data_IF_446171438518
#
_entry.id   IF_446171438518
#
_cell.length_a   1.000
_cell.length_b   1.000
_cell.length_c   1.000
_cell.angle_alpha   90.00
_cell.angle_beta   90.00
_cell.angle_gamma   90.00
#
_symmetry.space_group_name_H-M   'P 1'
#
loop_
_entity.id
_entity.type
_entity.pdbx_description
1 polymer ?
#
# COMPACT_ATOMS: atom_id res chain seq x y z
N UNK A 1 -2.06 25.18 -1.36
CA UNK A 1 -1.53 24.08 -1.04
C UNK A 1 -2.07 23.16 -2.50
N UNK A 2 -1.02 22.13 -2.65
CA UNK A 2 0.07 21.81 -2.19
C UNK A 2 1.02 23.21 -2.95
N UNK A 3 2.25 23.41 -2.90
CA UNK A 3 3.36 24.21 -3.66
C UNK A 3 3.46 23.59 -4.54
N UNK A 4 3.97 24.22 -5.26
CA UNK A 4 3.93 23.78 -7.20
C UNK A 4 5.28 23.14 -7.32
N UNK A 5 6.47 23.05 -6.67
CA UNK A 5 7.34 22.83 -6.90
C UNK A 5 7.13 21.11 -6.38
N UNK A 6 6.57 20.84 -5.01
CA UNK A 6 6.33 19.39 -5.27
C UNK A 6 5.44 18.69 -6.00
N UNK A 7 4.50 19.90 -6.94
CA UNK A 7 3.40 18.57 -7.85
C UNK A 7 4.29 18.67 -8.85
N UNK A 8 5.40 19.13 -9.17
CA UNK A 8 6.05 18.91 -10.36
C UNK A 8 7.10 18.04 -10.04
N UNK A 9 7.79 18.13 -8.78
CA UNK A 9 8.18 16.42 -8.56
C UNK A 9 7.39 14.91 -8.69
N UNK A 10 6.00 15.61 -8.10
CA UNK A 10 5.23 14.18 -8.07
C UNK A 10 4.90 14.07 -9.80
N UNK A 11 4.61 14.55 -10.57
CA UNK A 11 4.64 14.81 -11.95
C UNK A 11 5.47 14.42 -12.79
N UNK A 12 7.00 14.37 -12.32
CA UNK A 12 7.90 14.15 -12.92
C UNK A 12 7.96 12.07 -12.25
N UNK A 13 7.76 12.29 -11.39
CA UNK A 13 7.72 10.79 -10.74
C UNK A 13 6.69 9.67 -11.01
N UNK A 14 5.99 10.30 -11.43
CA UNK A 14 4.78 9.46 -12.06
C UNK A 14 4.89 8.47 -13.55
N UNK A 15 6.31 9.22 -13.45
CA UNK A 15 6.02 8.83 -15.69
C UNK A 15 5.09 8.82 -16.26
N UNK A 16 4.02 9.65 -15.93
CA UNK A 16 2.37 9.31 -16.70
C UNK A 16 1.70 7.98 -16.13
N UNK A 17 2.14 7.63 -15.66
CA UNK A 17 1.25 6.76 -14.44
C UNK A 17 0.02 6.69 -13.89
N UNK A 18 -0.70 6.69 -14.55
CA UNK A 18 -2.23 6.89 -13.39
C UNK A 18 -2.73 6.40 -12.45
N UNK A 19 -1.69 4.75 -12.12
CA UNK A 19 -1.66 4.33 -11.05
C UNK A 19 -0.58 4.76 -9.65
N UNK A 20 0.27 5.45 -10.35
CA UNK A 20 1.35 6.34 -9.46
C UNK A 20 0.20 7.40 -8.48
N UNK A 21 -0.68 8.22 -9.37
CA UNK A 21 -1.33 9.57 -9.02
C UNK A 21 -2.49 8.57 -8.29
N UNK A 22 -3.34 7.81 -8.39
CA UNK A 22 -4.27 7.49 -7.88
C UNK A 22 -3.55 7.39 -6.50
N UNK A 23 -2.40 6.31 -6.10
CA UNK A 23 -1.56 5.44 -5.03
C UNK A 23 -1.37 6.85 -4.07
N UNK A 24 -1.06 7.67 -4.69
CA UNK A 24 -0.28 8.91 -4.32
C UNK A 24 -1.38 9.98 -3.60
N UNK A 25 -2.84 10.13 -4.08
CA UNK A 25 -3.62 10.68 -3.76
C UNK A 25 -4.70 9.77 -2.42
N UNK A 26 -4.76 8.37 -2.51
CA UNK A 26 -5.07 7.77 -1.67
C UNK A 26 -4.06 7.65 -0.67
N UNK A 27 -2.44 7.40 -0.28
CA UNK A 27 -1.48 7.80 0.51
C UNK A 27 -2.08 8.92 1.43
N UNK A 28 -2.29 10.05 0.52
CA UNK A 28 -2.54 11.28 1.42
C UNK A 28 -4.19 11.28 2.13
N UNK A 29 -4.75 10.66 1.77
CA UNK A 29 -5.75 10.74 2.48
C UNK A 29 -5.84 9.43 3.47
N UNK A 30 -4.72 8.78 4.19
CA UNK A 30 -4.09 8.18 5.42
C UNK A 30 -4.38 8.85 6.86
N UNK A 31 -4.36 8.41 7.34
CA UNK A 31 -3.96 9.02 8.86
C UNK A 31 -3.26 9.57 8.94
N UNK A 32 -2.61 10.92 9.26
CA UNK A 32 -1.45 11.28 9.04
C UNK A 32 -1.54 13.02 9.26
N UNK A 33 -0.33 13.59 8.96
CA UNK A 33 -0.31 15.17 8.20
C UNK A 33 0.05 14.76 7.12
N UNK A 34 -1.14 15.55 6.28
CA UNK A 34 -0.72 15.05 4.83
C UNK A 34 0.54 16.16 3.86
N UNK A 35 0.44 17.10 4.51
CA UNK A 35 1.93 17.91 3.89
C UNK A 35 3.18 16.97 4.58
N UNK A 36 3.24 16.58 5.11
CA UNK A 36 4.62 15.84 5.84
C UNK A 36 4.45 14.33 5.03
N UNK A 37 3.43 13.89 4.76
CA UNK A 37 3.22 12.88 3.44
C UNK A 37 3.38 13.03 1.94
N UNK A 38 2.92 14.55 1.67
CA UNK A 38 3.52 14.46 0.66
C UNK A 38 4.68 15.07 0.70
N UNK A 39 5.27 15.55 1.40
CA UNK A 39 6.96 16.26 1.16
C UNK A 39 7.64 14.59 1.43
N UNK A 40 7.46 13.46 1.73
CA UNK A 40 7.80 12.53 1.86
C UNK A 40 7.57 11.63 0.63
N UNK A 41 7.05 11.50 -0.49
CA UNK A 41 6.74 11.23 -2.16
C UNK A 41 7.45 11.90 -2.54
N UNK A 42 7.27 13.54 -2.25
CA UNK A 42 7.96 14.20 -3.14
C UNK A 42 9.50 14.19 -3.15
N UNK A 43 10.02 14.56 -2.01
CA UNK A 43 11.61 15.04 -1.89
C UNK A 43 12.45 13.76 -1.58
N UNK A 44 11.97 12.78 -1.99
CA UNK A 44 13.15 11.16 -1.88
C UNK A 44 13.67 11.33 -3.59
N UNK A 45 15.14 11.65 -3.39
CA UNK A 45 15.63 11.73 -4.82
C UNK A 45 16.09 10.80 -4.86
N UNK A 46 16.34 10.03 -6.23
CA UNK A 46 16.91 8.68 -6.93
C UNK A 46 17.41 8.65 -8.12
N UNK A 47 18.01 8.63 -8.48
CA UNK A 47 19.13 8.30 -9.83
C UNK A 47 18.41 7.85 -11.05
N UNK A 48 17.97 8.30 -11.86
CA UNK A 48 18.02 7.89 -13.62
C UNK A 48 17.54 6.72 -13.52
N UNK A 49 16.21 6.42 -13.48
CA UNK A 49 15.13 5.85 -14.09
C UNK A 49 13.80 5.79 -13.67
N UNK A 50 12.85 6.88 -14.53
CA UNK A 50 12.08 7.42 -13.77
C UNK A 50 10.47 6.82 -13.75
N UNK A 51 10.35 6.27 -14.06
CA UNK A 51 8.83 5.09 -14.13
C UNK A 51 8.80 4.17 -13.29
N UNK A 52 9.34 2.67 -13.30
CA UNK A 52 9.16 2.01 -12.55
C UNK A 52 10.16 2.16 -11.34
N UNK A 53 10.62 2.82 -10.82
CA UNK A 53 11.64 2.94 -9.54
C UNK A 53 10.53 3.84 -9.11
N UNK A 54 9.71 4.60 -9.40
CA UNK A 54 8.65 5.55 -8.69
C UNK A 54 7.77 4.84 -7.95
N UNK A 55 6.92 3.70 -8.66
CA UNK A 55 5.54 3.24 -8.10
C UNK A 55 6.30 2.35 -7.34
N UNK A 56 7.46 1.85 -7.53
CA UNK A 56 8.77 0.85 -6.16
C UNK A 56 8.75 1.80 -4.82
N UNK A 57 9.54 2.78 -5.34
CA UNK A 57 9.35 3.41 -4.24
C UNK A 57 7.85 4.31 -3.54
N UNK A 58 6.75 4.10 -4.06
CA UNK A 58 5.67 4.71 -3.57
C UNK A 58 5.39 3.47 -2.42
N UNK A 59 5.57 1.97 -3.11
CA UNK A 59 5.00 1.06 -2.14
C UNK A 59 5.94 0.96 -1.13
N UNK A 60 7.27 0.75 -1.53
CA UNK A 60 8.23 0.77 -0.32
C UNK A 60 7.67 1.91 0.72
N UNK A 61 7.31 3.09 0.90
CA UNK A 61 6.43 3.85 1.29
C UNK A 61 5.72 3.50 2.01
N UNK A 62 4.94 3.20 1.46
CA UNK A 62 3.87 2.27 1.93
C UNK A 62 3.53 0.90 3.13
N UNK A 63 4.84 0.46 2.56
CA UNK A 63 5.19 -0.63 3.48
C UNK A 63 5.40 -0.33 4.71
N UNK A 64 6.14 0.52 4.43
CA UNK A 64 7.45 1.23 5.79
C UNK A 64 6.52 1.65 6.87
N UNK A 65 5.37 2.74 5.74
CA UNK A 65 4.58 3.61 6.87
C UNK A 65 3.80 2.50 7.89
N UNK A 66 2.97 1.32 7.24
CA UNK A 66 2.47 0.34 7.68
C UNK A 66 2.95 -0.59 8.41
N UNK A 67 4.36 -0.23 8.64
CA UNK A 67 5.32 -0.92 9.74
C UNK A 67 5.55 0.02 10.85
N UNK A 68 5.25 0.92 10.55
CA UNK A 68 6.33 1.91 11.44
C UNK A 68 5.38 1.98 12.82
N UNK A 69 6.12 2.15 13.76
CA UNK A 69 5.67 1.58 15.03
C UNK A 69 4.61 1.01 15.50
N UNK A 70 5.17 -0.40 14.91
CA UNK A 70 4.13 -1.56 15.67
C UNK A 70 5.48 -2.52 16.24
N UNK A 71 4.56 -2.97 17.17
CA UNK A 71 6.20 -4.68 17.98
C UNK A 71 6.07 -5.40 16.72
N UNK A 72 6.81 -6.20 17.03
CA UNK A 72 7.23 -7.12 15.88
C UNK A 72 6.27 -8.39 15.70
N UNK A 73 5.27 -8.70 16.92
CA UNK A 73 4.37 -9.48 16.88
C UNK A 73 3.17 -8.78 15.84
N UNK A 74 2.98 -7.50 15.49
CA UNK A 74 2.22 -7.45 14.88
C UNK A 74 2.97 -7.24 13.69
N UNK A 75 3.91 -6.45 13.52
CA UNK A 75 4.38 -6.82 11.87
C UNK A 75 4.14 -8.10 11.50
N UNK A 76 4.34 -9.25 11.87
CA UNK A 76 4.37 -10.90 12.03
C UNK A 76 2.66 -11.02 11.54
N UNK A 77 1.71 -10.92 12.13
CA UNK A 77 0.60 -10.63 11.76
C UNK A 77 0.06 -10.33 10.51
N UNK A 78 0.69 -8.88 10.31
CA UNK A 78 0.15 -8.08 9.05
C UNK A 78 0.97 -8.72 8.16
N UNK A 79 2.39 -9.39 8.27
CA UNK A 79 3.15 -10.20 6.91
C UNK A 79 2.54 -11.27 6.71
N UNK A 80 1.66 -12.32 7.28
CA UNK A 80 0.98 -13.20 7.43
C UNK A 80 -0.64 -12.94 6.75
N UNK A 81 -0.89 -11.45 7.09
CA UNK A 81 -2.24 -11.22 6.89
C UNK A 81 -2.41 -11.05 5.43
N UNK A 82 -0.98 -10.08 5.04
CA UNK A 82 -0.95 -9.36 3.41
C UNK A 82 -0.44 -10.17 2.61
N UNK A 83 0.77 -11.46 2.89
CA UNK A 83 1.10 -12.54 2.38
C UNK A 83 0.09 -13.65 1.43
N UNK A 84 -0.79 -13.79 2.88
CA UNK A 84 -1.81 -15.06 1.99
C UNK A 84 -2.70 -14.37 1.21
N UNK A 85 -3.21 -12.48 1.40
CA UNK A 85 -4.00 -12.41 0.21
C UNK A 85 -2.83 -11.98 -1.51
N UNK A 86 -1.96 -11.56 -1.13
CA UNK A 86 -0.54 -11.55 -2.09
C UNK A 86 -0.66 -13.26 -2.66
N UNK A 87 -0.39 -14.56 -2.00
CA UNK A 87 -0.27 -15.69 -3.05
C UNK A 87 -1.38 -16.22 -3.07
N UNK A 88 -2.55 -16.10 -2.76
CA UNK A 88 -4.24 -16.49 -3.52
C UNK A 88 -4.07 -16.11 -4.49
N UNK A 89 -4.00 -16.87 -5.41
CA UNK A 89 -4.95 -17.36 -6.97
C UNK A 89 -6.28 -16.56 -6.90
N UNK A 90 -7.02 -16.68 -6.17
CA UNK A 90 -7.92 -15.96 -6.22
C UNK A 90 -8.51 -15.13 -5.03
N UNK A 91 -9.34 -13.81 -5.39
CA UNK A 91 -9.76 -13.30 -4.10
C UNK A 91 -10.50 -13.99 -3.21
N UNK A 92 -10.37 -13.71 -1.85
CA UNK A 92 -11.30 -14.17 -1.06
C UNK A 92 -12.24 -13.27 -0.23
N UNK A 93 -13.11 -13.61 0.43
CA UNK A 93 -13.72 -12.96 1.05
C UNK A 93 -12.90 -12.60 2.55
N UNK A 94 -13.37 -11.36 2.85
CA UNK A 94 -12.73 -11.34 4.44
C UNK A 94 -13.35 -12.14 5.63
N UNK A 95 -14.69 -12.85 5.28
CA UNK A 95 -14.78 -13.80 6.19
C UNK A 95 -13.59 -15.05 5.95
N UNK A 96 -13.62 -15.79 5.27
CA UNK A 96 -12.40 -16.62 4.75
C UNK A 96 -11.21 -16.27 5.05
N UNK A 97 -10.70 -14.99 4.81
CA UNK A 97 -9.69 -14.89 5.15
C UNK A 97 -9.43 -15.19 7.06
N UNK A 98 -10.73 -15.05 7.51
CA UNK A 98 -10.55 -14.93 9.02
C UNK A 98 -10.46 -16.09 9.62
N UNK A 99 -11.47 -16.79 8.66
CA UNK A 99 -11.37 -18.64 9.04
C UNK A 99 -9.88 -18.99 8.70
N UNK A 100 -9.19 -18.94 7.91
CA UNK A 100 -7.90 -19.19 7.48
C UNK A 100 -6.65 -18.50 8.43
N UNK A 101 -6.57 -17.64 8.58
CA UNK A 101 -5.78 -17.27 9.73
C UNK A 101 -6.02 -17.27 11.02
N UNK A 102 -7.51 -18.04 11.21
CA UNK A 102 -7.98 -18.48 12.88
C UNK A 102 -7.60 -17.14 13.56
N UNK A 103 -7.74 -15.90 12.74
CA UNK A 103 -8.07 -14.57 13.38
C UNK A 103 -9.55 -13.71 13.31
N UNK A 104 -9.76 -12.72 14.45
CA UNK A 104 -11.05 -12.20 14.38
C UNK A 104 -10.81 -11.10 13.02
N UNK A 105 -12.09 -10.49 12.89
CA UNK A 105 -12.13 -9.72 11.70
C UNK A 105 -11.61 -8.31 12.51
N UNK A 106 -12.17 -7.86 13.17
CA UNK A 106 -11.56 -6.58 13.85
C UNK A 106 -10.06 -6.69 13.57
N UNK A 107 -9.25 -7.72 13.96
CA UNK A 107 -7.74 -7.42 13.75
C UNK A 107 -7.41 -7.89 12.10
N UNK A 108 -7.96 -8.84 11.59
CA UNK A 108 -7.41 -9.15 10.24
C UNK A 108 -7.73 -7.40 9.45
N UNK A 109 -8.96 -7.04 9.40
CA UNK A 109 -9.58 -5.51 9.07
C UNK A 109 -8.20 -4.37 9.96
N UNK A 110 -8.29 -4.69 10.79
CA UNK A 110 -6.87 -3.39 11.62
C UNK A 110 -5.89 -3.65 11.03
N UNK A 111 -5.26 -4.62 10.35
CA UNK A 111 -4.11 -5.08 9.46
C UNK A 111 -4.38 -4.15 8.33
N UNK A 112 -5.29 -4.89 7.95
CA UNK A 112 -5.67 -4.68 6.19
C UNK A 112 -6.10 -3.24 6.07
N UNK A 113 -6.34 -2.43 6.92
CA UNK A 113 -6.71 -0.99 6.82
C UNK A 113 -5.43 0.06 7.02
N UNK A 114 -4.23 -0.82 7.19
CA UNK A 114 -3.03 0.27 7.68
C UNK A 114 -2.45 0.25 5.97
N UNK A 115 -2.85 -0.73 4.88
CA UNK A 115 -2.52 -1.09 3.22
C UNK A 115 -3.96 -0.08 2.43
N UNK A 116 -4.59 0.39 3.34
CA UNK A 116 -5.58 1.11 2.57
C UNK A 116 -5.07 1.88 1.16
N UNK A 117 -4.41 2.83 0.76
CA UNK A 117 -3.73 3.19 -0.51
C UNK A 117 -3.37 1.87 -1.65
N UNK A 118 -3.04 0.84 -1.19
CA UNK A 118 -3.00 -0.10 -1.85
C UNK A 118 -4.03 -1.99 -2.29
N UNK A 119 -4.98 -1.78 -0.95
CA UNK A 119 -5.55 -2.91 -0.55
C UNK A 119 -7.13 -2.30 -0.54
N UNK A 120 -8.20 -2.95 -1.16
CA UNK A 120 -9.19 -2.91 -1.11
C UNK A 120 -10.21 -3.67 0.31
N UNK A 121 -10.56 -2.70 1.94
CA UNK A 121 -11.01 -3.59 2.49
C UNK A 121 -12.71 -3.48 2.65
N UNK A 122 -13.54 -5.02 2.04
CA UNK A 122 -14.96 -4.57 2.08
C UNK A 122 -15.00 -4.17 3.42
N UNK A 123 -16.85 -3.04 3.53
CA UNK A 123 -17.39 -3.57 5.00
C UNK A 123 -18.53 -4.68 5.11
N UNK A 124 -18.88 -5.68 3.91
CA UNK A 124 -19.41 -6.79 3.85
C UNK A 124 -18.42 -7.83 4.29
N UNK A 125 -18.40 -8.79 5.27
CA UNK A 125 -17.67 -9.99 5.43
C UNK A 125 -17.40 -10.96 4.51
N UNK A 126 -18.93 -10.65 3.95
CA UNK A 126 -18.84 -12.18 2.40
C UNK A 126 -18.36 -11.67 0.87
N UNK A 127 -17.92 -10.10 1.05
CA UNK A 127 -17.30 -9.65 -0.08
C UNK A 127 -15.77 -9.77 0.09
N UNK A 128 -15.08 -9.55 -1.36
CA UNK A 128 -13.68 -9.99 -1.59
C UNK A 128 -13.06 -8.72 -1.48
N UNK A 129 -11.55 -8.96 -0.38
CA UNK A 129 -10.53 -8.37 -0.18
C UNK A 129 -9.58 -8.17 -0.81
N UNK A 130 -9.34 -7.31 -1.91
CA UNK A 130 -8.57 -6.96 -3.58
C UNK A 130 -7.36 -5.99 -3.62
N UNK A 131 -6.47 -6.14 -3.62
CA UNK A 131 -5.43 -5.55 -4.31
C UNK A 131 -6.10 -4.21 -5.37
N UNK A 132 -5.61 -2.82 -5.00
CA UNK A 132 -6.32 -2.20 -6.18
C UNK A 132 -5.49 -2.36 -7.30
N UNK A 133 -4.47 -2.60 -7.39
CA UNK A 133 -3.51 -3.07 -8.26
C UNK A 133 -2.68 -4.00 -8.38
N UNK A 134 -2.65 -4.81 -9.36
CA UNK A 134 -2.01 -6.42 -9.95
C UNK A 134 -0.65 -5.51 -9.50
N UNK A 135 -0.14 -4.44 -10.16
CA UNK A 135 1.70 -4.15 -9.88
C UNK A 135 1.94 -4.26 -8.63
N UNK A 136 1.63 -4.00 -7.48
CA UNK A 136 1.32 -4.06 -5.89
C UNK A 136 1.67 -5.76 -5.74
N UNK A 137 1.17 -6.63 -5.89
CA UNK A 137 1.58 -7.95 -5.86
C UNK A 137 2.99 -8.56 -6.64
N UNK A 138 3.10 -7.55 -8.08
CA UNK A 138 4.28 -7.75 -8.49
C UNK A 138 5.55 -7.41 -8.16
N UNK A 139 5.06 -6.32 -7.63
CA UNK A 139 6.12 -5.39 -6.92
C UNK A 139 6.82 -6.23 -5.02
N UNK A 140 5.64 -6.83 -4.61
CA UNK A 140 6.01 -7.89 -3.35
C UNK A 140 6.65 -9.24 -3.49
N UNK A 141 6.31 -9.63 -4.80
CA UNK A 141 6.75 -11.18 -4.95
C UNK A 141 7.71 -10.92 -6.14
N UNK A 142 8.31 -10.00 -6.69
CA UNK A 142 9.43 -9.74 -7.64
C UNK A 142 10.80 -10.03 -7.00
N UNK A 143 11.57 -10.78 -7.50
CA UNK A 143 12.62 -11.24 -6.85
C UNK A 143 13.99 -10.28 -7.64
N UNK A 144 13.85 -9.57 -8.89
CA UNK A 144 14.84 -8.89 -9.08
C UNK A 144 14.82 -7.43 -8.80
N UNK A 145 14.32 -7.11 -7.63
CA UNK A 145 14.12 -5.83 -7.35
C UNK A 145 14.65 -5.94 -5.68
#
# INVERSE_FOLDING_TARGET
>A
WPPEHLLDQLVQKSAGLFIFATTVCRFIESPGDRAEQLIQIASVSESHNEGEYGLDHLYRRTVSSAIENLPDSKVNDLRTVLGTIILLQQPMTLRNICLLLKMTRNHVEGMLSRFHSVVVVPSDDRDFVRLFHSSFRDFLTSNTR
#
